data_IF_382091507137
#
_entry.id   IF_382091507137
#
_cell.length_a   1.000
_cell.length_b   1.000
_cell.length_c   1.000
_cell.angle_alpha   90.00
_cell.angle_beta   90.00
_cell.angle_gamma   90.00
#
_symmetry.space_group_name_H-M   'P 1'
#
loop_
_entity.id
_entity.type
_entity.pdbx_description
1 polymer ?
#
# COMPACT_ATOMS: atom_id res chain seq x y z
N UNK A 1 3.89 -7.15 -1.33
CA UNK A 1 4.80 -6.74 -2.07
C UNK A 1 4.58 -5.14 -2.60
N UNK A 2 5.29 -3.59 -2.42
CA UNK A 2 4.87 -2.75 -2.58
C UNK A 2 4.95 -2.27 -4.14
N UNK A 3 4.13 -2.23 -4.64
CA UNK A 3 4.12 -1.72 -6.55
C UNK A 3 4.83 -0.24 -6.86
N UNK A 4 5.74 0.10 -6.72
CA UNK A 4 5.98 1.47 -7.35
C UNK A 4 5.64 1.50 -9.00
N UNK A 5 4.93 2.74 -9.51
CA UNK A 5 4.56 2.16 -11.33
C UNK A 5 4.58 4.23 -10.93
N UNK A 6 5.43 4.75 -12.28
CA UNK A 6 5.74 6.02 -13.10
C UNK A 6 7.12 6.63 -12.06
N UNK A 7 7.42 7.82 -13.29
CA UNK A 7 8.60 8.25 -12.60
C UNK A 7 8.40 9.18 -11.27
N UNK A 8 9.39 9.14 -10.50
CA UNK A 8 9.48 9.31 -8.75
C UNK A 8 9.75 10.96 -9.03
N UNK A 9 9.95 11.33 -10.48
CA UNK A 9 10.03 13.08 -10.55
C UNK A 9 8.36 13.95 -10.13
N UNK A 10 7.40 12.78 -10.25
CA UNK A 10 5.82 13.54 -10.29
C UNK A 10 5.58 13.54 -8.71
N UNK A 11 4.39 14.40 -8.29
CA UNK A 11 3.49 14.17 -7.13
C UNK A 11 3.41 12.50 -7.15
N UNK A 12 3.45 12.19 -5.67
CA UNK A 12 3.20 10.89 -5.06
C UNK A 12 1.71 10.98 -5.09
N UNK A 13 1.13 9.57 -5.43
CA UNK A 13 -0.01 8.91 -4.61
C UNK A 13 -0.29 7.40 -4.22
N UNK A 14 -0.57 7.12 -2.80
CA UNK A 14 -0.67 5.98 -2.09
C UNK A 14 -2.20 5.95 -2.21
N UNK A 15 -2.26 4.35 -2.57
CA UNK A 15 -3.56 3.92 -2.85
C UNK A 15 -3.51 2.86 -1.87
N UNK A 16 -5.00 3.01 -0.75
CA UNK A 16 -5.32 2.01 0.23
C UNK A 16 -6.35 1.31 -0.15
N UNK A 17 -6.47 -0.17 -0.07
CA UNK A 17 -8.03 -0.82 -0.30
C UNK A 17 -8.78 -0.40 0.63
N UNK A 18 -9.93 -0.93 0.88
CA UNK A 18 -10.95 -1.00 1.65
C UNK A 18 -11.00 -2.23 2.50
N UNK A 19 -12.00 -2.74 3.10
CA UNK A 19 -12.01 -3.89 3.99
C UNK A 19 -12.56 -3.53 5.20
N UNK A 20 -11.63 -4.12 6.35
CA UNK A 20 -10.49 -4.30 5.85
C UNK A 20 -10.04 -5.53 5.49
N UNK A 21 -8.97 -6.43 5.31
CA UNK A 21 -8.38 -7.18 4.79
C UNK A 21 -8.56 -7.47 2.81
N UNK A 22 -9.36 -6.72 2.24
CA UNK A 22 -9.72 -6.94 0.85
C UNK A 22 -8.50 -7.00 -0.11
N UNK A 23 -7.29 -6.57 0.29
CA UNK A 23 -5.81 -6.45 -0.79
C UNK A 23 -6.33 -5.10 -2.32
N UNK A 24 -4.89 -5.25 -2.81
CA UNK A 24 -5.27 -3.70 -3.53
C UNK A 24 -5.70 -4.85 -4.84
N UNK A 25 -6.70 -3.95 -5.37
CA UNK A 25 -7.29 -4.86 -6.81
C UNK A 25 -6.45 -4.01 -8.35
N UNK A 26 -5.90 -4.83 -9.26
CA UNK A 26 -5.36 -4.43 -10.25
C UNK A 26 -6.26 -3.04 -11.22
N UNK A 27 -7.52 -2.61 -10.28
CA UNK A 27 -7.98 -1.36 -10.83
C UNK A 27 -7.74 -0.24 -10.11
N UNK A 28 -7.65 -0.66 -8.96
CA UNK A 28 -6.98 0.70 -8.11
C UNK A 28 -6.00 1.66 -8.70
N UNK A 29 -4.74 1.49 -9.52
CA UNK A 29 -4.16 2.15 -9.81
C UNK A 29 -4.50 2.95 -11.44
N UNK A 30 -5.40 1.98 -11.93
CA UNK A 30 -5.58 2.34 -13.71
C UNK A 30 -6.87 3.97 -13.32
N UNK A 31 -7.07 4.13 -12.06
CA UNK A 31 -8.15 5.24 -12.05
C UNK A 31 -7.88 6.50 -12.00
N UNK A 32 -6.27 6.70 -11.66
CA UNK A 32 -4.94 7.49 -12.00
C UNK A 32 -3.99 7.27 -13.24
N UNK A 33 -3.61 8.64 -13.57
CA UNK A 33 -3.11 9.10 -15.11
C UNK A 33 -1.35 8.67 -14.58
N UNK A 34 -0.73 8.10 -15.24
CA UNK A 34 0.27 7.07 -15.25
C UNK A 34 1.72 8.88 -15.07
N UNK A 35 1.08 9.12 -16.62
CA UNK A 35 1.87 10.82 -16.90
C UNK A 35 1.63 12.01 -16.10
N UNK A 36 1.13 11.56 -15.01
CA UNK A 36 0.88 12.41 -14.02
C UNK A 36 1.42 12.13 -12.51
N UNK A 37 1.07 11.32 -12.18
CA UNK A 37 1.34 10.32 -10.62
C UNK A 37 2.82 9.59 -10.73
N UNK A 38 3.06 9.70 -9.42
CA UNK A 38 4.06 8.28 -9.30
C UNK A 38 2.79 7.66 -7.89
N UNK A 39 2.39 6.63 -8.82
CA UNK A 39 1.32 5.79 -7.89
C UNK A 39 2.32 4.76 -7.21
N UNK A 40 2.04 4.54 -5.72
CA UNK A 40 2.24 3.54 -4.85
C UNK A 40 1.04 2.84 -4.52
N UNK A 41 1.02 1.77 -4.02
CA UNK A 41 0.00 0.33 -3.73
C UNK A 41 1.02 -0.47 -3.02
N UNK A 42 -0.03 -0.80 -1.85
CA UNK A 42 0.90 -1.45 -1.09
C UNK A 42 -0.87 -2.76 -0.59
N UNK A 43 -0.63 -4.32 -0.26
CA UNK A 43 -1.67 -4.95 0.56
C UNK A 43 -1.02 -4.54 1.97
N UNK A 44 -2.23 -4.56 2.79
CA UNK A 44 -2.05 -4.17 3.76
C UNK A 44 -1.73 -5.47 4.86
N UNK A 45 -1.66 -5.65 6.08
CA UNK A 45 -1.21 -7.20 6.86
C UNK A 45 -2.14 -7.84 6.61
N UNK A 46 -1.76 -8.98 6.52
CA UNK A 46 -3.00 -9.86 6.25
C UNK A 46 -3.67 -10.64 5.29
N UNK A 47 -3.46 -9.35 4.39
CA UNK A 47 -4.15 -8.99 3.19
C UNK A 47 -3.34 -9.37 1.14
N UNK A 48 -4.18 -9.98 0.54
CA UNK A 48 -3.80 -9.84 -0.42
C UNK A 48 -2.64 -10.71 -0.57
N UNK A 49 -1.22 -9.67 -1.16
CA UNK A 49 -0.11 -10.87 -1.39
C UNK A 49 1.00 -10.33 -0.04
N UNK A 50 0.33 -9.97 0.97
CA UNK A 50 1.63 -9.47 2.08
C UNK A 50 1.31 -10.57 2.71
N UNK A 51 2.79 -11.08 3.81
CA UNK A 51 3.04 -12.13 4.46
C UNK A 51 3.17 -12.08 6.16
N UNK A 52 2.62 -12.89 6.57
CA UNK A 52 1.61 -14.00 6.68
C UNK A 52 0.40 -13.32 5.97
N UNK A 53 -0.38 -14.69 5.36
CA UNK A 53 -2.11 -13.82 4.82
C UNK A 53 -2.86 -14.58 5.65
N UNK A 54 -3.55 -13.78 6.12
CA UNK A 54 -4.89 -14.03 7.34
C UNK A 54 -5.92 -15.46 7.29
N UNK A 55 -6.17 -15.82 5.96
CA UNK A 55 -6.54 -17.00 5.42
C UNK A 55 -5.91 -18.23 5.20
N UNK A 56 -4.25 -17.85 6.02
CA UNK A 56 -3.85 -19.65 5.60
C UNK A 56 -3.41 -18.83 7.65
N UNK A 57 -2.33 -18.28 8.04
CA UNK A 57 -2.28 -17.95 9.22
C UNK A 57 -2.63 -17.00 10.29
N UNK A 58 -3.56 -17.41 11.41
CA UNK A 58 -4.25 -16.53 12.00
C UNK A 58 -3.24 -15.72 12.50
N UNK A 59 -1.99 -16.19 13.05
CA UNK A 59 -0.98 -14.99 13.59
C UNK A 59 -1.12 -14.08 13.00
N UNK A 60 -1.37 -13.75 11.34
CA UNK A 60 -0.80 -12.51 10.78
C UNK A 60 -2.14 -11.27 11.65
N UNK A 61 -2.85 -11.75 12.43
CA UNK A 61 -3.79 -10.93 13.20
C UNK A 61 -3.09 -10.43 14.02
N UNK A 62 -2.21 -10.98 15.04
CA UNK A 62 -1.48 -10.42 16.46
C UNK A 62 -0.81 -8.58 15.81
N UNK A 63 -0.46 -8.31 14.74
CA UNK A 63 -0.09 -7.29 14.56
C UNK A 63 -0.55 -6.53 13.59
N UNK A 64 -1.66 -6.32 13.64
CA UNK A 64 -2.85 -6.11 11.99
C UNK A 64 -3.56 -4.96 13.00
N UNK A 65 -3.65 -3.78 13.84
CA UNK A 65 -3.79 -2.65 14.05
C UNK A 65 -3.84 -1.65 12.84
N UNK A 66 -4.76 -0.59 13.64
CA UNK A 66 -4.80 0.77 12.91
C UNK A 66 -3.13 1.19 12.91
N UNK A 67 -2.72 1.47 14.35
CA UNK A 67 -1.47 1.71 14.29
C UNK A 67 -0.17 1.18 13.50
N UNK A 68 -0.13 0.16 13.83
CA UNK A 68 0.66 -0.81 12.62
C UNK A 68 0.60 -0.78 11.43
N UNK A 69 -0.69 -0.52 10.75
CA UNK A 69 -0.78 -0.05 9.03
C UNK A 69 -0.62 1.52 9.00
N UNK A 70 -1.02 2.35 9.95
CA UNK A 70 -0.21 3.27 10.03
C UNK A 70 1.33 3.36 10.01
N UNK A 71 2.11 2.76 10.88
CA UNK A 71 3.62 2.35 10.52
C UNK A 71 4.48 1.55 9.55
N UNK A 72 3.53 0.85 8.69
CA UNK A 72 3.86 0.65 7.57
C UNK A 72 3.93 1.71 6.49
N UNK A 73 2.78 2.63 6.22
CA UNK A 73 3.17 3.50 5.02
C UNK A 73 3.98 4.46 5.58
N UNK A 74 4.34 5.08 6.55
CA UNK A 74 5.52 6.09 7.37
C UNK A 74 7.06 5.04 6.76
N UNK A 75 6.79 3.51 6.96
CA UNK A 75 7.91 2.78 6.37
C UNK A 75 8.36 2.76 4.92
N UNK A 76 6.64 3.19 4.20
CA UNK A 76 6.98 2.20 2.94
C UNK A 76 7.72 3.68 2.10
N UNK A 77 6.74 4.89 2.45
CA UNK A 77 7.17 5.93 1.85
C UNK A 77 8.49 6.61 2.33
N UNK A 78 9.31 5.95 3.65
CA UNK A 78 10.66 6.65 3.94
C UNK A 78 11.70 5.45 2.85
N UNK A 79 11.01 4.60 2.37
CA UNK A 79 11.99 3.52 1.85
C UNK A 79 12.17 3.93 0.40
N UNK A 80 10.59 4.50 -0.06
CA UNK A 80 10.82 4.96 -1.53
C UNK A 80 11.53 6.50 -1.52
N UNK A 81 11.70 7.33 -0.64
CA UNK A 81 11.98 8.38 -0.46
C UNK A 81 10.97 9.49 -1.01
N UNK A 82 10.03 9.20 -0.51
CA UNK A 82 8.92 9.99 -0.95
C UNK A 82 8.72 10.94 0.58
N UNK A 83 8.71 12.70 0.03
CA UNK A 83 8.97 13.51 1.00
C UNK A 83 7.18 13.53 1.47
N UNK A 84 6.32 13.50 0.23
CA UNK A 84 5.14 13.93 0.76
C UNK A 84 4.38 13.20 -0.33
N UNK A 85 2.74 12.96 0.03
CA UNK A 85 2.08 11.91 -1.13
C UNK A 85 0.44 12.26 -0.84
N UNK A 86 -0.29 12.09 -1.97
CA UNK A 86 -1.69 12.13 -1.36
C UNK A 86 -2.07 11.10 -1.32
N UNK A 87 -3.26 10.70 -0.14
CA UNK A 87 -3.94 9.21 0.60
C UNK A 87 -5.74 9.52 0.34
#
# INVERSE_FOLDING_TARGET
>A
MPRSIADASRPAVVLLHGGPGGGTSARLPRLFDPDRWHIVTTDQRGAGRSRPHAGEDLSALHANTTDHLVSDLERLRSLLGIDRWTV
#
